data_IF_374272270681
#
_entry.id   IF_374272270681
#
_cell.length_a   1.000
_cell.length_b   1.000
_cell.length_c   1.000
_cell.angle_alpha   90.00
_cell.angle_beta   90.00
_cell.angle_gamma   90.00
#
_symmetry.space_group_name_H-M   'P 1'
#
loop_
_entity.id
_entity.type
_entity.pdbx_description
1 polymer ?
#
# COMPACT_ATOMS: atom_id res chain seq x y z
N UNK A 1 13.29 -0.29 -10.79
CA UNK A 1 11.62 -1.04 -10.19
C UNK A 1 10.81 0.34 -10.26
N UNK A 2 9.19 -0.11 -10.18
CA UNK A 2 8.20 0.42 -10.24
C UNK A 2 7.14 -0.01 -8.89
N UNK A 3 6.74 0.47 -7.85
CA UNK A 3 6.21 0.43 -6.81
C UNK A 3 4.99 1.24 -6.87
N UNK A 4 3.70 0.42 -7.07
CA UNK A 4 2.17 1.10 -6.72
C UNK A 4 1.61 1.05 -5.47
N UNK A 5 1.04 1.87 -5.08
CA UNK A 5 -0.07 2.36 -4.64
C UNK A 5 -1.12 2.56 -4.40
N UNK A 6 -2.41 1.41 -4.37
CA UNK A 6 -3.83 1.64 -4.77
C UNK A 6 -4.86 1.16 -3.74
N UNK A 7 -5.61 2.19 -3.26
CA UNK A 7 -7.01 1.78 -2.76
C UNK A 7 -8.24 1.95 -3.97
N UNK A 8 -8.52 0.42 -4.07
CA UNK A 8 -9.91 -0.29 -5.21
C UNK A 8 -11.20 0.39 -4.09
N UNK A 9 -11.08 0.68 -3.13
CA UNK A 9 -12.84 1.07 -2.75
C UNK A 9 -13.92 -0.78 -2.92
N UNK A 10 -13.39 -1.74 -3.16
CA UNK A 10 -14.11 -2.69 -3.71
C UNK A 10 -13.44 -3.16 -4.88
N UNK A 11 -13.17 -4.54 -4.82
CA UNK A 11 -12.73 -4.99 -6.27
C UNK A 11 -13.93 -5.34 -7.27
N UNK A 12 -15.29 -4.77 -6.87
CA UNK A 12 -16.41 -4.94 -7.61
C UNK A 12 -16.60 -4.96 -9.41
N UNK A 13 -16.91 -5.54 -9.81
CA UNK A 13 -16.34 -5.85 -11.52
C UNK A 13 -15.41 -5.83 -12.34
N UNK A 14 -15.65 -6.32 -13.48
CA UNK A 14 -14.91 -6.78 -14.59
C UNK A 14 -14.19 -5.17 -15.42
N UNK A 15 -14.89 -4.07 -15.25
CA UNK A 15 -14.19 -2.93 -15.40
C UNK A 15 -12.75 -2.90 -14.30
N UNK A 16 -13.21 -2.88 -13.12
CA UNK A 16 -11.73 -2.54 -12.32
C UNK A 16 -10.60 -3.62 -12.84
N UNK A 17 -10.92 -4.79 -13.04
CA UNK A 17 -9.70 -5.74 -13.91
C UNK A 17 -9.19 -5.48 -14.48
N UNK A 18 -9.61 -4.74 -15.47
CA UNK A 18 -8.97 -4.38 -17.07
C UNK A 18 -7.99 -3.49 -16.89
N UNK A 19 -8.81 -2.51 -16.03
CA UNK A 19 -8.58 -1.37 -15.20
C UNK A 19 -6.84 -1.42 -14.96
N UNK A 20 -6.57 -2.45 -14.06
CA UNK A 20 -5.32 -2.69 -13.47
C UNK A 20 -4.74 -3.87 -13.97
N UNK A 21 -5.05 -4.78 -14.80
CA UNK A 21 -4.18 -5.25 -15.71
C UNK A 21 -3.87 -4.45 -16.39
N UNK A 22 -4.26 -3.28 -17.36
CA UNK A 22 -3.64 -2.24 -18.57
C UNK A 22 -2.84 -1.36 -17.60
N UNK A 23 -2.81 -0.95 -16.26
CA UNK A 23 -2.23 -0.33 -15.49
C UNK A 23 -0.55 -0.95 -15.30
N UNK A 24 -0.56 -2.13 -14.86
CA UNK A 24 0.61 -2.97 -14.87
C UNK A 24 1.30 -3.44 -15.87
N UNK A 25 0.69 -3.58 -17.08
CA UNK A 25 1.62 -4.00 -18.04
C UNK A 25 1.82 -2.31 -19.00
N UNK A 26 1.04 -1.04 -18.79
CA UNK A 26 1.49 0.20 -18.94
C UNK A 26 2.91 0.53 -18.68
N UNK A 27 2.57 0.66 -17.40
CA UNK A 27 3.57 1.28 -16.71
C UNK A 27 5.24 0.05 -16.04
N UNK A 28 4.63 -1.31 -16.41
CA UNK A 28 5.48 -1.88 -15.82
C UNK A 28 5.78 -2.23 -14.18
N UNK A 29 5.00 -2.45 -13.50
CA UNK A 29 4.98 -2.60 -12.36
C UNK A 29 5.36 -3.16 -11.66
N UNK A 30 6.51 -3.57 -10.63
CA UNK A 30 7.15 -4.79 -9.91
C UNK A 30 6.49 -5.35 -9.26
N UNK A 31 6.01 -3.93 -8.18
CA UNK A 31 5.33 -4.59 -6.74
C UNK A 31 3.88 -3.63 -6.70
N UNK A 32 2.44 -3.63 -6.43
CA UNK A 32 1.46 -3.08 -5.99
C UNK A 32 1.31 -3.61 -4.69
N UNK A 33 0.77 -2.73 -3.98
CA UNK A 33 0.35 -2.64 -2.59
C UNK A 33 -1.25 -2.24 -2.85
N UNK A 34 -2.80 -2.77 -2.48
CA UNK A 34 -4.13 -2.66 -2.79
C UNK A 34 -4.95 -2.53 -1.08
N UNK A 35 -5.26 -1.29 -0.76
CA UNK A 35 -6.60 -1.51 -0.04
C UNK A 35 -7.29 -1.45 -0.29
N UNK A 36 -8.01 -1.42 0.87
CA UNK A 36 -9.64 -1.66 0.51
C UNK A 36 -10.74 -2.68 -0.52
N UNK A 37 -9.59 -3.67 -0.46
CA UNK A 37 -10.07 -5.24 -1.43
C UNK A 37 -11.66 -5.43 -1.21
N UNK A 38 -12.20 -5.07 0.01
CA UNK A 38 -13.47 -5.54 0.79
C UNK A 38 -13.82 -7.07 0.10
N UNK A 39 -12.72 -8.30 0.08
CA UNK A 39 -12.98 -9.33 -0.52
C UNK A 39 -12.66 -10.30 0.77
N UNK A 40 -12.62 -11.60 0.90
CA UNK A 40 -12.34 -12.56 1.03
C UNK A 40 -10.77 -12.83 0.55
N UNK A 41 -9.93 -13.13 1.49
CA UNK A 41 -8.06 -12.75 0.93
C UNK A 41 -7.86 -13.72 -0.08
N UNK A 42 -8.24 -15.36 0.46
CA UNK A 42 -8.04 -16.10 -0.66
C UNK A 42 -8.24 -16.32 -2.08
N UNK A 43 -10.03 -15.56 -1.89
CA UNK A 43 -10.66 -15.80 -3.20
C UNK A 43 -10.06 -14.45 -3.62
N UNK A 44 -9.24 -13.42 -3.18
CA UNK A 44 -9.05 -12.41 -4.02
C UNK A 44 -7.18 -12.63 -4.52
N UNK A 45 -6.77 -13.70 -3.46
CA UNK A 45 -5.24 -14.47 -4.33
C UNK A 45 -5.46 -14.98 -5.45
N UNK A 46 -6.34 -15.66 -5.31
CA UNK A 46 -6.73 -16.89 -6.63
C UNK A 46 -7.13 -15.81 -7.89
N UNK A 47 -7.80 -15.07 -7.40
CA UNK A 47 -7.81 -13.71 -8.97
C UNK A 47 -6.70 -13.54 -9.16
N UNK A 48 -6.24 -12.80 -8.79
CA UNK A 48 -4.79 -12.22 -8.96
C UNK A 48 -3.50 -12.55 -9.42
N UNK A 49 -3.62 -14.30 -9.11
CA UNK A 49 -2.62 -15.28 -9.25
C UNK A 49 -3.28 -15.93 -11.36
N UNK A 50 -4.53 -15.73 -11.13
CA UNK A 50 -4.75 -15.62 -12.76
C UNK A 50 -4.91 -14.77 -13.80
N UNK A 51 -5.01 -13.37 -13.41
CA UNK A 51 -4.42 -12.15 -13.89
C UNK A 51 -2.96 -12.20 -14.20
N UNK A 52 -2.11 -12.50 -13.18
CA UNK A 52 -0.35 -12.02 -13.16
C UNK A 52 0.19 -13.50 -13.03
N UNK A 53 0.36 -14.57 -13.76
CA UNK A 53 0.97 -15.29 -13.50
C UNK A 53 2.26 -15.50 -13.44
N UNK A 54 2.73 -16.20 -12.57
CA UNK A 54 3.98 -16.47 -12.02
C UNK A 54 4.41 -15.10 -11.00
N UNK A 55 3.82 -14.33 -10.93
CA UNK A 55 3.75 -13.30 -9.45
C UNK A 55 2.86 -14.09 -8.20
N UNK A 56 3.73 -13.25 -6.92
CA UNK A 56 3.36 -13.59 -5.89
C UNK A 56 2.60 -12.76 -5.08
N UNK A 57 1.52 -13.07 -4.47
CA UNK A 57 0.81 -12.68 -3.72
C UNK A 57 0.39 -12.98 -1.87
N UNK A 58 0.49 -11.89 -1.59
CA UNK A 58 -0.53 -11.81 0.01
C UNK A 58 -1.24 -11.26 0.15
N UNK A 59 -2.72 -11.31 0.78
CA UNK A 59 -3.37 -10.69 1.04
C UNK A 59 -4.13 -11.14 2.90
N UNK A 60 -4.50 -9.86 3.72
CA UNK A 60 -5.26 -9.77 4.32
C UNK A 60 -6.62 -9.79 4.64
N UNK A 61 -7.90 -10.69 5.23
CA UNK A 61 -9.42 -10.31 4.84
C UNK A 61 -9.67 -9.13 4.81
N UNK A 62 -10.82 -8.72 4.10
CA UNK A 62 -11.72 -7.57 4.83
C UNK A 62 -12.60 -8.39 5.83
N UNK A 63 -12.25 -6.91 6.71
CA UNK A 63 -13.84 -7.33 7.77
C UNK A 63 -15.08 -6.34 7.64
N UNK A 64 -15.82 -7.70 7.32
CA UNK A 64 -17.38 -7.16 6.81
C UNK A 64 -17.11 -6.64 5.41
N UNK A 65 -17.44 -5.67 5.06
CA UNK A 65 -17.43 -4.62 4.11
C UNK A 65 -16.64 -3.44 3.82
N UNK A 66 -15.32 -3.49 4.85
CA UNK A 66 -14.51 -2.60 5.12
C UNK A 66 -12.96 -3.33 5.10
N UNK A 67 -12.25 -2.57 4.71
CA UNK A 67 -10.60 -2.98 4.34
C UNK A 67 -10.11 -4.09 3.79
N UNK A 68 -9.68 -4.93 3.92
CA UNK A 68 -8.73 -6.06 3.15
C UNK A 68 -6.91 -5.38 2.45
N UNK A 69 -6.51 -6.33 2.37
CA UNK A 69 -5.00 -6.06 2.12
C UNK A 69 -4.57 -6.82 0.56
N UNK A 70 -4.21 -6.58 -0.11
CA UNK A 70 -3.48 -7.44 -1.11
C UNK A 70 -2.10 -6.72 -1.10
N UNK A 71 -0.84 -7.32 -1.10
CA UNK A 71 0.62 -7.57 -1.91
C UNK A 71 0.25 -7.92 -3.41
N UNK A 72 1.10 -7.66 -4.34
CA UNK A 72 1.46 -8.58 -5.78
C UNK A 72 2.20 -8.05 -6.15
N UNK A 73 3.86 -9.03 -6.03
CA UNK A 73 4.94 -8.73 -6.75
C UNK A 73 5.48 -10.02 -7.74
N UNK A 74 6.25 -9.11 -8.29
CA UNK A 74 7.01 -9.99 -9.43
C UNK A 74 8.47 -10.39 -8.78
N UNK A 75 8.65 -12.21 -8.70
CA UNK A 75 9.44 -12.24 -8.38
C UNK A 75 10.82 -12.88 -8.70
N UNK A 76 10.66 -11.87 -10.39
CA UNK A 76 12.02 -11.64 -10.77
C UNK A 76 12.75 -10.64 -10.44
N UNK A 77 12.37 -9.24 -9.79
CA UNK A 77 12.43 -8.31 -9.41
C UNK A 77 12.66 -8.02 -7.90
N UNK A 78 11.61 -8.89 -7.33
CA UNK A 78 11.39 -8.47 -5.91
C UNK A 78 11.11 -10.35 -4.96
N UNK A 79 12.43 -10.40 -4.61
CA UNK A 79 12.57 -11.60 -3.55
C UNK A 79 12.04 -11.17 -2.00
N UNK A 80 10.70 -11.32 -2.07
CA UNK A 80 10.34 -10.67 -0.67
C UNK A 80 9.11 -11.76 0.30
N UNK A 81 9.41 -11.95 1.17
CA UNK A 81 8.71 -12.90 2.34
C UNK A 81 7.71 -12.28 2.97
N UNK A 82 6.13 -12.58 2.46
CA UNK A 82 5.26 -11.72 3.22
C UNK A 82 4.90 -11.80 5.13
N UNK A 83 4.78 -11.15 5.77
CA UNK A 83 4.39 -11.26 7.42
C UNK A 83 2.94 -10.32 7.75
N UNK A 84 1.78 -10.88 7.95
CA UNK A 84 0.96 -10.42 8.14
C UNK A 84 0.67 -9.80 9.83
N UNK A 85 0.82 -8.42 9.74
CA UNK A 85 0.53 -7.60 11.22
C UNK A 85 -0.44 -6.85 11.66
N UNK A 86 -0.58 -6.63 12.82
CA UNK A 86 -1.81 -6.12 13.10
C UNK A 86 -2.19 -4.68 12.09
N UNK A 87 -1.02 -3.60 11.90
CA UNK A 87 -1.08 -2.86 11.00
C UNK A 87 -1.35 -2.53 9.68
N UNK A 88 -0.93 -4.20 9.06
CA UNK A 88 -0.99 -4.11 7.73
C UNK A 88 -0.14 -5.74 6.78
N UNK A 89 0.15 -5.73 5.84
CA UNK A 89 1.12 -6.60 5.56
C UNK A 89 2.96 -6.13 5.37
N UNK A 90 3.37 -6.75 5.61
CA UNK A 90 4.91 -6.45 5.67
C UNK A 90 5.89 -7.79 5.43
N UNK A 91 6.01 -7.10 3.70
CA UNK A 91 6.86 -7.50 3.05
C UNK A 91 8.42 -7.34 3.74
N UNK A 92 9.92 -8.82 3.55
CA UNK A 92 11.09 -8.29 4.21
C UNK A 92 11.84 -8.74 2.92
N UNK A 93 12.61 -8.35 2.22
CA UNK A 93 13.54 -9.18 1.30
C UNK A 93 14.51 -8.13 0.89
N UNK A 94 14.85 -8.55 -0.69
CA UNK A 94 15.41 -7.95 -1.21
C UNK A 94 15.33 -7.35 -2.68
N UNK A 95 15.28 -6.37 -3.10
CA UNK A 95 14.75 -6.01 -4.10
C UNK A 95 15.80 -6.02 -5.74
N UNK A 96 15.58 -5.99 -6.67
CA UNK A 96 17.13 -6.53 -7.74
C UNK A 96 17.50 -5.06 -8.07
N UNK A 97 18.74 -5.39 -7.70
CA UNK A 97 19.49 -4.26 -8.19
C UNK A 97 19.95 -3.32 -6.58
N UNK A 98 19.49 -3.36 -5.43
CA UNK A 98 19.67 -3.24 -4.38
C UNK A 98 20.44 -4.42 -3.45
N UNK A 99 21.54 -3.54 -2.77
CA UNK A 99 22.05 -4.66 -2.10
C UNK A 99 21.93 -5.13 -0.26
N UNK A 100 21.13 -4.14 -0.49
CA UNK A 100 20.53 -3.90 1.45
C UNK A 100 19.27 -4.62 1.15
N UNK A 101 18.45 -5.32 2.57
CA UNK A 101 17.27 -5.46 2.90
C UNK A 101 16.33 -4.80 2.91
N UNK A 102 15.22 -4.75 2.12
CA UNK A 102 14.45 -3.65 2.16
C UNK A 102 12.93 -4.24 2.99
N UNK A 103 12.28 -3.16 3.71
CA UNK A 103 11.08 -3.81 4.68
C UNK A 103 9.82 -2.53 3.80
N UNK A 104 8.71 -3.37 3.11
CA UNK A 104 8.06 -2.70 2.53
C UNK A 104 6.37 -3.05 3.26
N UNK A 105 5.94 -1.87 3.67
CA UNK A 105 4.65 -1.96 4.87
C UNK A 105 3.48 -1.73 3.56
N UNK A 106 2.68 -2.30 3.84
CA UNK A 106 1.11 -1.94 2.67
C UNK A 106 -0.19 -1.88 4.36
N UNK A 107 -0.45 -0.87 4.02
CA UNK A 107 -1.26 -0.39 5.10
C UNK A 107 -2.72 0.06 4.73
N UNK A 108 -4.06 0.33 5.79
CA UNK A 108 -5.04 0.87 5.61
C UNK A 108 -4.86 1.20 7.38
N UNK A 109 -5.43 2.99 7.19
CA UNK A 109 -4.97 4.19 8.67
C UNK A 109 -6.60 3.78 8.97
N UNK A 110 -7.00 3.44 10.52
CA UNK A 110 -8.17 3.70 10.95
C UNK A 110 -8.91 4.60 11.00
N UNK A 111 -9.93 5.16 10.81
CA UNK A 111 -10.80 6.29 11.03
C UNK A 111 -10.82 6.55 12.35
N UNK A 112 -10.83 5.18 13.13
CA UNK A 112 -11.00 5.53 14.54
C UNK A 112 -9.84 5.06 15.18
N UNK A 113 -9.52 6.06 16.67
CA UNK A 113 -8.15 5.56 17.63
C UNK A 113 -7.25 5.72 16.69
N UNK A 114 -7.03 6.59 15.73
CA UNK A 114 -5.79 6.78 14.90
C UNK A 114 -4.74 7.01 15.79
N UNK A 115 -4.41 7.75 16.75
CA UNK A 115 -3.07 7.92 17.74
C UNK A 115 -3.08 6.71 18.27
N UNK A 116 -3.50 5.15 18.97
CA UNK A 116 -3.08 4.44 19.20
C UNK A 116 -2.55 3.29 18.51
N UNK A 117 -2.96 3.32 16.92
CA UNK A 117 -2.61 3.06 15.87
C UNK A 117 -0.86 3.57 15.59
N UNK A 118 -1.29 4.49 15.47
CA UNK A 118 0.20 5.61 14.73
C UNK A 118 1.57 5.26 15.89
N UNK A 119 1.11 4.82 17.53
CA UNK A 119 1.98 4.92 18.37
C UNK A 119 1.95 3.29 18.50
N UNK A 120 1.54 2.49 18.40
CA UNK A 120 1.36 1.03 18.45
C UNK A 120 2.36 0.72 17.31
N UNK A 121 2.60 1.19 15.99
CA UNK A 121 3.39 1.04 14.90
C UNK A 121 4.86 1.67 15.25
N UNK A 122 5.02 2.53 15.60
CA UNK A 122 5.59 3.30 15.90
C UNK A 122 6.67 3.06 17.16
N UNK A 123 6.08 2.22 18.00
CA UNK A 123 6.61 1.33 18.91
C UNK A 123 6.89 -0.47 18.80
N UNK A 124 6.40 -0.83 17.37
CA UNK A 124 6.36 -2.35 16.74
C UNK A 124 8.09 -2.35 16.87
N UNK A 125 9.12 -1.49 16.31
CA UNK A 125 10.62 -1.60 16.00
C UNK A 125 10.71 -1.59 14.50
N UNK A 126 9.92 -2.28 14.13
CA UNK A 126 9.95 -2.64 12.56
C UNK A 126 10.26 -1.14 11.44
N UNK A 127 10.21 -0.30 12.29
CA UNK A 127 10.81 1.57 11.49
C UNK A 127 12.08 1.73 11.41
N UNK A 128 12.28 0.86 12.61
CA UNK A 128 14.24 1.52 13.13
C UNK A 128 15.15 0.78 12.68
N UNK A 129 15.58 -0.05 11.36
CA UNK A 129 16.34 -0.26 10.53
C UNK A 129 16.23 -1.15 9.29
N UNK A 130 17.40 -0.53 8.29
CA UNK A 130 17.31 -0.89 7.28
C UNK A 130 16.47 0.07 6.12
N UNK A 131 16.27 -0.24 5.13
CA UNK A 131 15.60 0.78 3.98
C UNK A 131 13.82 0.18 3.86
N UNK A 132 13.67 1.29 4.63
CA UNK A 132 12.01 1.09 4.61
C UNK A 132 10.59 1.88 3.58
N UNK A 133 10.17 1.25 3.40
CA UNK A 133 9.08 1.89 2.57
C UNK A 133 7.66 1.29 3.04
N UNK A 134 7.09 2.77 3.02
CA UNK A 134 5.21 2.22 3.48
C UNK A 134 4.78 2.89 2.51
N UNK A 135 3.78 2.81 2.17
CA UNK A 135 2.42 2.56 0.96
C UNK A 135 1.32 2.72 2.07
N UNK A 136 0.02 2.82 1.53
CA UNK A 136 -1.21 2.33 1.81
C UNK A 136 -2.40 3.51 1.61
N UNK A 137 -3.35 3.34 2.12
CA UNK A 137 -4.58 4.38 2.63
C UNK A 137 -3.96 5.12 4.25
N UNK A 138 -3.59 6.03 4.23
CA UNK A 138 -3.42 6.56 5.79
C UNK A 138 -4.16 7.01 6.38
N UNK A 139 -5.44 7.09 5.73
CA UNK A 139 -6.84 8.24 6.48
C UNK A 139 -6.05 9.67 7.06
N UNK A 140 -5.01 9.94 6.83
CA UNK A 140 -4.50 11.33 7.30
C UNK A 140 -3.91 11.64 6.42
N UNK A 141 -3.95 13.33 6.65
CA UNK A 141 -3.69 14.39 5.74
C UNK A 141 -2.95 15.34 6.54
N UNK A 142 -1.43 15.40 5.51
CA UNK A 142 -0.51 16.08 6.08
C UNK A 142 -0.62 17.25 5.33
N UNK A 143 -0.78 18.03 4.52
CA UNK A 143 -0.72 19.03 3.75
C UNK A 143 -2.36 19.43 3.34
N UNK A 144 -3.42 20.62 3.61
CA UNK A 144 -3.85 21.05 3.16
C UNK A 144 -4.38 20.93 1.70
N UNK A 145 -3.53 20.84 0.94
CA UNK A 145 -3.26 20.74 -0.87
C UNK A 145 -3.63 19.85 -1.03
N UNK A 146 -3.40 18.64 -0.27
CA UNK A 146 -3.85 17.19 -0.44
C UNK A 146 -5.53 16.97 -0.56
N UNK A 147 -6.17 17.83 -0.28
CA UNK A 147 -7.90 17.78 -0.03
C UNK A 147 -8.42 18.71 -1.05
N UNK A 148 -9.73 18.50 -1.90
CA UNK A 148 -10.22 19.63 -2.45
C UNK A 148 -11.22 19.90 -1.80
N UNK A 149 -11.17 21.53 -1.64
CA UNK A 149 -12.17 22.22 -0.62
C UNK A 149 -12.05 22.39 0.43
N UNK A 150 -11.20 21.35 1.44
CA UNK A 150 -11.13 21.49 2.82
C UNK A 150 -10.03 21.95 3.59
N UNK A 151 -10.15 22.95 4.30
CA UNK A 151 -9.46 23.80 4.81
C UNK A 151 -8.50 23.64 6.58
N UNK A 152 -9.47 22.28 7.07
CA UNK A 152 -9.22 22.02 8.04
C UNK A 152 -7.97 20.89 7.75
N UNK A 153 -6.73 21.30 8.88
CA UNK A 153 -5.62 20.48 8.99
C UNK A 153 -5.95 19.35 10.05
N UNK A 154 -5.41 18.26 9.12
CA UNK A 154 -5.78 17.14 10.41
C UNK A 154 -5.05 17.32 11.61
N UNK A 155 -6.00 16.71 12.75
CA UNK A 155 -4.90 16.83 14.04
C UNK A 155 -3.95 16.00 14.11
N UNK A 156 -3.86 15.02 13.44
CA UNK A 156 -2.76 14.42 13.67
C UNK A 156 -1.26 14.58 12.65
N UNK A 157 -1.63 15.86 11.81
CA UNK A 157 -0.63 16.28 10.73
C UNK A 157 0.69 16.30 11.33
N UNK A 158 0.83 16.97 12.30
CA UNK A 158 2.26 16.95 13.09
C UNK A 158 3.08 16.18 13.36
N UNK A 159 2.26 15.46 14.50
CA UNK A 159 2.32 13.80 14.57
C UNK A 159 3.36 12.90 13.85
N UNK A 160 2.46 12.87 13.07
CA UNK A 160 2.61 11.88 11.58
C UNK A 160 3.80 13.14 10.86
N UNK A 161 3.94 14.12 10.74
CA UNK A 161 5.26 14.62 10.23
C UNK A 161 6.49 14.46 11.26
N UNK A 162 6.40 14.31 12.43
CA UNK A 162 7.41 14.45 12.88
C UNK A 162 8.00 12.45 13.01
N UNK A 163 6.91 12.07 12.72
CA UNK A 163 7.47 10.53 13.06
C UNK A 163 7.91 10.34 11.18
N UNK A 164 7.03 10.82 9.93
CA UNK A 164 8.15 10.95 8.74
C UNK A 164 9.87 11.03 9.02
N UNK A 165 9.72 12.26 9.55
CA UNK A 165 11.60 13.04 9.50
C UNK A 165 12.33 11.66 10.13
N UNK A 166 11.78 10.49 10.84
CA UNK A 166 12.73 9.51 11.52
C UNK A 166 12.79 8.71 10.33
N UNK A 167 11.84 8.86 9.47
CA UNK A 167 11.98 7.65 7.93
C UNK A 167 12.59 8.16 6.68
N UNK A 168 12.85 7.33 6.40
CA UNK A 168 13.39 7.67 5.10
C UNK A 168 12.74 7.73 4.02
N UNK A 169 11.91 8.94 3.92
CA UNK A 169 10.50 8.63 3.11
C UNK A 169 10.98 8.56 1.38
N UNK A 170 10.65 8.28 0.56
CA UNK A 170 10.52 8.17 -0.85
C UNK A 170 9.27 8.78 -1.43
N UNK A 171 8.61 10.36 -1.58
CA UNK A 171 8.18 10.82 -2.23
C UNK A 171 7.19 10.39 -3.19
N UNK A 172 6.30 9.89 -3.19
CA UNK A 172 5.23 9.05 -4.31
C UNK A 172 4.51 10.18 -5.28
N UNK A 173 4.47 10.14 -6.78
CA UNK A 173 4.33 10.81 -7.21
C UNK A 173 2.86 10.49 -7.54
N UNK A 174 1.52 11.73 -7.30
CA UNK A 174 0.14 10.78 -7.53
C UNK A 174 -0.24 10.61 -8.93
N UNK A 175 -0.93 9.76 -9.54
CA UNK A 175 -1.30 9.47 -10.83
C UNK A 175 -2.54 10.11 -10.56
N UNK A 176 -2.60 11.04 -11.20
CA UNK A 176 -4.02 12.14 -11.56
C UNK A 176 -5.22 11.57 -11.81
N UNK A 177 -4.64 10.25 -13.43
CA UNK A 177 -5.63 9.93 -14.49
C UNK A 177 -6.40 8.44 -14.25
N UNK A 178 -6.51 8.03 -12.71
CA UNK A 178 -7.52 6.62 -12.90
C UNK A 178 -8.49 6.75 -13.51
N UNK A 179 -9.15 6.22 -13.92
CA UNK A 179 -10.46 6.39 -14.72
C UNK A 179 -11.44 5.32 -12.68
N UNK A 180 -12.54 5.53 -12.86
CA UNK A 180 -13.41 4.78 -11.78
C UNK A 180 -12.84 5.09 -10.34
N UNK A 181 -12.25 6.24 -9.76
CA UNK A 181 -11.95 6.59 -8.09
C UNK A 181 -10.84 5.53 -7.71
N UNK A 182 -10.15 5.33 -8.31
CA UNK A 182 -8.70 4.37 -7.83
C UNK A 182 -8.02 5.55 -7.82
N UNK A 183 -6.90 5.75 -6.42
CA UNK A 183 -6.56 6.40 -6.07
C UNK A 183 -5.00 5.34 -6.04
N UNK A 184 -3.85 5.78 -6.75
CA UNK A 184 -2.49 5.13 -6.71
C UNK A 184 -1.25 6.08 -6.59
N UNK A 185 -0.67 5.68 -6.14
CA UNK A 185 1.01 6.52 -6.63
C UNK A 185 1.67 5.24 -6.87
N UNK A 186 2.79 6.03 -7.30
CA UNK A 186 4.03 5.66 -8.19
C UNK A 186 5.08 5.95 -6.80
N UNK A 187 6.08 4.96 -6.87
CA UNK A 187 7.22 5.09 -6.32
C UNK A 187 8.57 4.64 -7.54
N UNK A 188 9.33 5.44 -7.85
CA UNK A 188 10.24 5.26 -9.24
C UNK A 188 11.63 5.54 -8.25
#
# INVERSE_FOLDING_TARGET
MILSTINLRGIGGNPKFSTLRRLFVLIHLDLVMVQETMFDGHKVCQLFLKLFPGWEVCAIDASGRFGGLLCIWNPLTCDLAPFALPFGILLVGHLKGFDEEVKILNLYGPYRDRMSFWDGLASCGILHDGLFIMGGDLNLTVSTDEFWGNTHRDPLADYFSDLSVQLVWWTCARIPWLPLGIMGEVVT
#
